data_IF_800017538088
#
_entry.id   IF_800017538088
#
_cell.length_a   1.000
_cell.length_b   1.000
_cell.length_c   1.000
_cell.angle_alpha   90.00
_cell.angle_beta   90.00
_cell.angle_gamma   90.00
#
_symmetry.space_group_name_H-M   'P 1'
#
loop_
_entity.id
_entity.type
_entity.pdbx_description
1 polymer ?
#
# COMPACT_ATOMS: atom_id res chain seq x y z
N UNK A 1 -17.67 27.44 1.50
CA UNK A 1 -18.09 26.74 0.44
C UNK A 1 -16.78 26.35 -0.50
N UNK A 2 -15.76 26.98 -1.17
CA UNK A 2 -15.13 26.51 -2.31
C UNK A 2 -14.09 25.29 -1.17
N UNK A 3 -13.52 25.58 -0.11
CA UNK A 3 -12.78 24.95 0.54
C UNK A 3 -13.61 23.55 0.67
N UNK A 4 -14.52 23.57 1.34
CA UNK A 4 -15.46 22.29 1.37
C UNK A 4 -15.08 21.12 -0.09
N UNK A 5 -14.95 22.08 -1.04
CA UNK A 5 -15.01 21.49 -2.65
C UNK A 5 -13.75 20.59 -3.11
N UNK A 6 -12.70 21.83 -2.75
CA UNK A 6 -11.53 21.26 -2.41
C UNK A 6 -10.75 19.85 -1.84
N UNK A 7 -11.28 19.76 -0.72
CA UNK A 7 -11.15 18.88 0.19
C UNK A 7 -11.70 17.52 0.06
N UNK A 8 -13.26 17.91 -0.63
CA UNK A 8 -13.68 16.42 -1.14
C UNK A 8 -13.08 16.08 -2.11
N UNK A 9 -12.73 17.30 -3.00
CA UNK A 9 -12.31 16.31 -4.69
C UNK A 9 -10.79 15.83 -3.99
N UNK A 10 -10.08 16.38 -3.33
CA UNK A 10 -8.49 15.52 -3.09
C UNK A 10 -8.92 14.16 -2.19
N UNK A 11 -9.89 13.82 -1.17
CA UNK A 11 -10.15 12.91 -0.70
C UNK A 11 -10.67 11.80 -1.87
N UNK A 12 -11.28 12.56 -3.02
CA UNK A 12 -11.66 11.42 -3.81
C UNK A 12 -10.50 10.66 -4.58
N UNK A 13 -10.14 11.69 -4.95
CA UNK A 13 -8.59 11.70 -5.96
C UNK A 13 -7.82 10.57 -5.27
N UNK A 14 -7.20 11.18 -4.04
CA UNK A 14 -6.04 10.16 -3.50
C UNK A 14 -6.64 8.67 -2.98
N UNK A 15 -8.11 8.68 -2.62
CA UNK A 15 -8.49 7.53 -2.02
C UNK A 15 -8.39 6.60 -3.35
N UNK A 16 -8.95 6.98 -4.59
CA UNK A 16 -9.13 6.30 -5.40
C UNK A 16 -7.85 6.10 -5.81
N UNK A 17 -7.06 6.49 -5.86
CA UNK A 17 -5.34 6.66 -6.00
C UNK A 17 -4.51 5.30 -5.17
N UNK A 18 -5.25 5.03 -3.92
CA UNK A 18 -4.77 3.97 -3.08
C UNK A 18 -5.78 2.66 -3.59
N UNK A 19 -7.07 2.99 -3.91
CA UNK A 19 -7.65 1.74 -4.23
C UNK A 19 -7.13 1.20 -5.65
N UNK A 20 -6.34 1.95 -6.48
CA UNK A 20 -6.28 1.40 -7.77
C UNK A 20 -4.98 0.75 -7.16
N UNK A 21 -4.01 0.70 -6.66
CA UNK A 21 -2.23 0.47 -6.00
C UNK A 21 -3.19 -1.25 -5.51
N UNK A 22 -4.78 -0.80 -4.85
CA UNK A 22 -4.99 -2.03 -4.32
C UNK A 22 -5.12 -3.38 -5.03
N UNK A 23 -5.78 -2.65 -6.53
CA UNK A 23 -6.00 -3.66 -7.57
C UNK A 23 -4.55 -3.88 -8.28
N UNK A 24 -3.44 -3.20 -8.30
CA UNK A 24 -2.63 -4.12 -8.42
C UNK A 24 -2.26 -4.59 -7.56
N UNK A 25 -1.95 -4.60 -6.22
CA UNK A 25 -1.67 -5.54 -5.39
C UNK A 25 -2.49 -6.80 -5.77
N UNK A 26 -3.82 -6.48 -6.09
CA UNK A 26 -4.57 -8.15 -5.85
C UNK A 26 -4.38 -8.63 -7.01
N UNK A 27 -3.86 -8.16 -8.43
CA UNK A 27 -3.32 -9.26 -9.78
C UNK A 27 -2.37 -9.63 -9.29
N UNK A 28 -1.51 -8.95 -8.63
CA UNK A 28 0.45 -9.58 -8.15
C UNK A 28 -0.09 -10.46 -7.34
N UNK A 29 -1.23 -10.55 -6.22
CA UNK A 29 -1.65 -11.81 -5.28
C UNK A 29 -2.26 -13.40 -5.73
N UNK A 30 -2.71 -12.43 -7.11
CA UNK A 30 -3.74 -13.92 -7.93
C UNK A 30 -2.33 -14.47 -8.85
N UNK A 31 -1.53 -13.48 -9.45
CA UNK A 31 -0.46 -14.07 -9.64
C UNK A 31 0.48 -15.35 -9.50
N UNK A 32 0.67 -14.79 -8.20
CA UNK A 32 2.35 -15.25 -7.58
C UNK A 32 1.73 -16.67 -7.06
N UNK A 33 0.11 -16.53 -6.44
CA UNK A 33 -1.05 -17.41 -6.05
C UNK A 33 -0.94 -18.88 -6.98
N UNK A 34 -0.95 -18.63 -8.48
CA UNK A 34 -1.20 -19.28 -9.52
C UNK A 34 0.13 -19.97 -9.69
N UNK A 35 1.28 -19.14 -9.66
CA UNK A 35 2.53 -19.37 -10.34
C UNK A 35 3.11 -20.66 -9.13
N UNK A 36 2.93 -20.33 -7.86
CA UNK A 36 3.61 -21.65 -6.40
C UNK A 36 2.68 -22.71 -6.40
N UNK A 37 1.66 -22.16 -6.96
CA UNK A 37 0.83 -23.61 -6.98
C UNK A 37 0.34 -24.80 -8.17
N UNK A 38 1.66 -24.23 -9.04
CA UNK A 38 1.62 -25.03 -10.64
C UNK A 38 2.08 -26.04 -10.31
N UNK A 39 3.07 -26.12 -9.35
CA UNK A 39 3.93 -27.31 -9.00
C UNK A 39 3.24 -28.47 -7.92
N UNK A 40 2.59 -28.46 -7.18
CA UNK A 40 1.79 -29.15 -5.73
C UNK A 40 1.07 -30.29 -6.46
N UNK A 41 0.34 -30.03 -7.32
CA UNK A 41 -0.84 -31.16 -8.04
C UNK A 41 -2.19 -30.55 -7.50
N UNK A 42 -2.29 -29.76 -6.64
CA UNK A 42 -3.50 -29.48 -6.39
C UNK A 42 -3.34 -27.71 -6.24
N UNK A 43 -3.73 -27.40 -7.61
CA UNK A 43 -3.83 -25.89 -8.25
C UNK A 43 -4.96 -25.03 -7.62
N UNK A 44 -6.12 -25.41 -7.16
CA UNK A 44 -6.76 -25.10 -6.05
C UNK A 44 -6.93 -25.12 -4.55
N UNK A 45 -6.39 -26.15 -3.87
CA UNK A 45 -6.09 -26.71 -2.61
C UNK A 45 -5.32 -25.60 -1.71
N UNK A 46 -4.26 -25.30 -1.97
CA UNK A 46 -3.52 -24.43 -1.42
C UNK A 46 -3.26 -23.04 -1.81
N UNK A 47 -4.07 -22.72 -2.97
CA UNK A 47 -4.34 -21.57 -3.77
C UNK A 47 -4.49 -20.69 -2.51
N UNK A 48 -5.36 -20.61 -1.76
CA UNK A 48 -5.83 -19.27 -0.90
C UNK A 48 -5.00 -19.51 0.38
N UNK A 49 -4.10 -20.29 0.63
CA UNK A 49 -2.87 -20.48 1.76
C UNK A 49 -1.82 -19.76 1.18
N UNK A 50 -1.63 -19.87 -0.05
CA UNK A 50 -0.33 -19.61 -1.15
C UNK A 50 -0.50 -17.87 -0.73
N UNK A 51 -1.94 -17.60 -1.55
CA UNK A 51 -2.32 -16.20 -1.46
C UNK A 51 -2.00 -15.13 -0.59
N UNK A 52 -2.77 -15.55 0.40
CA UNK A 52 -2.89 -15.41 2.13
C UNK A 52 -1.36 -14.82 2.58
N UNK A 53 -0.58 -15.88 2.31
CA UNK A 53 0.96 -15.35 3.06
C UNK A 53 1.76 -14.67 1.79
N UNK A 54 1.78 -14.95 0.73
CA UNK A 54 2.61 -13.84 0.01
C UNK A 54 1.78 -12.33 -0.42
N UNK A 55 0.17 -12.66 -0.31
CA UNK A 55 -0.64 -11.29 -0.16
C UNK A 55 -0.35 -10.27 0.69
N UNK A 56 0.27 -10.99 2.16
CA UNK A 56 0.54 -10.29 2.93
C UNK A 56 2.03 -9.45 2.81
N UNK A 57 2.66 -10.35 2.45
CA UNK A 57 4.67 -9.89 2.21
C UNK A 57 4.48 -8.84 0.66
N UNK A 58 3.09 -8.92 -0.03
CA UNK A 58 3.00 -8.11 -1.30
C UNK A 58 2.73 -6.85 -0.71
N UNK A 59 1.31 -6.67 -0.10
CA UNK A 59 1.37 -5.77 0.51
C UNK A 59 1.78 -5.02 1.50
N UNK A 60 2.96 -5.49 2.24
CA UNK A 60 3.45 -4.45 2.96
C UNK A 60 4.80 -4.01 1.84
N UNK A 61 5.30 -4.52 1.02
CA UNK A 61 6.20 -3.77 0.00
C UNK A 61 5.24 -2.84 -0.77
N UNK A 62 4.13 -2.99 -1.11
CA UNK A 62 3.89 -2.29 -2.17
C UNK A 62 3.27 -0.78 -1.34
N UNK A 63 3.00 -1.44 0.58
CA UNK A 63 3.01 -0.07 1.08
C UNK A 63 3.98 1.25 1.13
N UNK A 64 5.65 0.32 1.24
CA UNK A 64 7.03 0.98 1.19
C UNK A 64 6.57 1.59 -0.32
N UNK A 65 6.77 0.92 -1.39
CA UNK A 65 6.89 1.40 -2.59
C UNK A 65 5.78 2.56 -2.68
N UNK A 66 4.50 2.55 -2.82
CA UNK A 66 3.52 3.04 -2.86
C UNK A 66 4.00 4.67 -1.87
N UNK A 67 4.36 5.04 -0.71
CA UNK A 67 4.78 5.81 0.09
C UNK A 67 5.49 6.78 -0.32
N UNK A 68 7.23 5.73 -0.83
CA UNK A 68 7.96 6.35 -1.73
C UNK A 68 7.17 7.34 -2.81
N UNK A 69 6.85 6.37 -3.29
CA UNK A 69 6.04 6.94 -5.10
C UNK A 69 5.30 8.18 -4.75
N UNK A 70 4.38 8.26 -3.44
CA UNK A 70 3.41 9.17 -3.20
C UNK A 70 4.52 10.64 -3.40
N UNK A 71 4.73 10.21 -2.02
CA UNK A 71 5.77 11.32 -1.75
C UNK A 71 6.56 12.03 -2.50
N UNK A 72 7.40 11.21 -3.28
CA UNK A 72 8.77 11.48 -4.19
C UNK A 72 8.34 12.12 -5.43
N UNK A 73 7.05 11.81 -5.78
CA UNK A 73 6.41 12.05 -7.56
C UNK A 73 5.41 13.06 -7.33
N UNK A 74 4.54 12.30 -5.99
CA UNK A 74 2.90 13.24 -6.35
C UNK A 74 3.42 14.84 -5.93
N UNK A 75 3.77 14.75 -4.67
CA UNK A 75 3.60 15.40 -3.29
C UNK A 75 4.44 16.82 -4.25
N UNK A 76 5.33 16.82 -5.03
CA UNK A 76 5.76 18.16 -5.82
C UNK A 76 5.25 18.48 -6.89
N UNK A 77 4.48 17.48 -7.30
CA UNK A 77 3.50 17.60 -8.49
C UNK A 77 2.30 18.50 -8.26
N UNK A 78 1.47 17.90 -6.87
CA UNK A 78 0.36 18.37 -6.25
C UNK A 78 0.93 19.77 -6.17
N UNK A 79 2.53 20.38 -5.60
CA UNK A 79 2.79 21.69 -4.90
C UNK A 79 2.64 22.32 -6.24
N UNK A 80 3.15 21.81 -7.06
CA UNK A 80 3.42 22.80 -8.85
C UNK A 80 2.29 23.38 -9.13
N UNK A 81 0.92 22.58 -9.10
CA UNK A 81 -0.54 22.68 -9.32
C UNK A 81 -1.57 24.00 -8.46
N UNK A 82 -0.58 24.15 -7.64
CA UNK A 82 -0.89 25.46 -6.73
C UNK A 82 -1.47 24.82 -5.34
N UNK A 83 -1.87 23.29 -4.82
CA UNK A 83 -2.10 22.52 -3.55
C UNK A 83 -1.41 23.46 -2.44
N UNK A 84 -1.82 23.35 -1.76
CA UNK A 84 -1.47 24.08 -0.10
C UNK A 84 -0.68 22.89 0.52
N UNK A 85 0.26 23.09 1.13
CA UNK A 85 1.46 21.85 1.53
C UNK A 85 0.46 20.93 2.48
N UNK A 86 -0.62 21.57 3.44
CA UNK A 86 -1.37 20.74 4.43
C UNK A 86 -2.20 20.00 3.70
N UNK A 87 -3.09 20.40 1.96
CA UNK A 87 -3.88 19.49 1.31
C UNK A 87 -3.14 18.25 0.57
N UNK A 88 -1.83 18.54 0.33
CA UNK A 88 -0.92 17.59 -0.40
C UNK A 88 -0.62 16.18 0.44
N UNK A 89 0.02 16.95 2.38
CA UNK A 89 -0.04 15.82 3.09
C UNK A 89 -1.31 15.04 3.68
N UNK A 90 -2.10 15.62 3.89
CA UNK A 90 -3.76 14.96 4.07
C UNK A 90 -3.68 13.95 2.84
N UNK A 91 -3.16 14.35 1.45
CA UNK A 91 -3.58 13.73 0.33
C UNK A 91 -2.75 12.17 0.85
N UNK A 92 -1.58 12.37 0.71
CA UNK A 92 -0.94 11.20 1.30
C UNK A 92 -1.53 9.95 2.37
N UNK A 93 -1.53 10.90 3.21
CA UNK A 93 -2.39 10.29 4.47
C UNK A 93 -3.69 9.65 3.76
N UNK A 94 -4.68 10.16 2.94
CA UNK A 94 -5.60 9.23 2.85
C UNK A 94 -5.67 7.98 1.51
N UNK A 95 -4.13 8.55 0.98
CA UNK A 95 -3.88 7.42 0.04
C UNK A 95 -3.69 6.20 0.73
N UNK A 96 -2.93 5.96 2.09
CA UNK A 96 -1.83 5.48 2.94
C UNK A 96 -2.99 4.13 3.21
N UNK A 97 -4.03 5.23 3.94
CA UNK A 97 -5.16 4.52 4.89
C UNK A 97 -5.98 3.72 3.78
N UNK A 98 -6.45 4.35 2.68
CA UNK A 98 -7.57 4.26 1.75
C UNK A 98 -6.67 2.37 1.47
N UNK A 99 -5.51 2.55 0.64
CA UNK A 99 -4.51 1.15 0.49
C UNK A 99 -4.51 0.53 1.94
N UNK A 100 -4.12 0.39 2.77
CA UNK A 100 -4.04 -0.37 4.02
C UNK A 100 -5.33 -0.81 3.89
N UNK A 101 -6.77 -0.12 4.12
CA UNK A 101 -7.97 -0.82 4.78
C UNK A 101 -8.18 -1.47 3.65
N UNK A 102 -8.05 -1.25 2.25
CA UNK A 102 -8.40 -1.97 0.89
C UNK A 102 -7.45 -3.66 1.02
N UNK A 103 -6.36 -3.10 1.24
CA UNK A 103 -5.88 -4.90 1.29
C UNK A 103 -5.43 -5.57 2.29
N UNK A 104 -5.82 -4.79 3.70
CA UNK A 104 -6.30 -5.68 4.48
C UNK A 104 -7.73 -6.41 4.58
N UNK A 105 -8.55 -5.97 4.19
CA UNK A 105 -9.98 -6.55 3.48
C UNK A 105 -9.57 -7.46 2.83
N UNK A 106 -8.78 -7.56 1.82
CA UNK A 106 -8.67 -8.48 0.95
C UNK A 106 -7.51 -9.53 1.26
N UNK A 107 -6.60 -9.40 2.33
CA UNK A 107 -6.27 -10.07 3.40
C UNK A 107 -7.17 -11.56 3.99
N UNK A 108 -8.12 -10.57 4.82
CA UNK A 108 -8.71 -10.85 5.25
C UNK A 108 -9.82 -12.23 5.06
N UNK A 109 -10.38 -11.75 3.92
CA UNK A 109 -10.64 -13.01 2.77
C UNK A 109 -9.88 -13.89 2.40
N UNK A 110 -8.83 -13.84 1.82
CA UNK A 110 -7.98 -14.72 1.66
C UNK A 110 -7.94 -15.75 2.87
N UNK A 111 -7.44 -15.22 4.03
CA UNK A 111 -7.55 -15.59 5.31
C UNK A 111 -8.35 -16.37 5.56
N UNK A 112 -9.93 -16.40 6.00
CA UNK A 112 -11.01 -16.79 5.53
C UNK A 112 -11.27 -17.60 4.85
N UNK A 113 -10.94 -17.77 3.48
CA UNK A 113 -11.13 -18.74 2.45
C UNK A 113 -10.01 -19.85 2.59
N UNK A 114 -8.95 -19.57 3.04
CA UNK A 114 -7.59 -20.58 3.36
C UNK A 114 -7.44 -21.61 4.26
N UNK A 115 -8.91 -21.44 5.31
CA UNK A 115 -8.31 -22.18 6.69
C UNK A 115 -9.24 -22.14 7.23
N UNK A 116 -10.41 -21.36 6.85
CA UNK A 116 -11.80 -20.77 7.51
C UNK A 116 -11.32 -20.04 9.45
N UNK A 117 -10.28 -19.77 9.08
CA UNK A 117 -9.90 -19.13 10.72
C UNK A 117 -8.88 -18.20 10.38
N UNK A 118 -8.50 -17.06 11.16
CA UNK A 118 -7.78 -16.00 11.46
C UNK A 118 -6.70 -16.81 11.70
N UNK A 119 -5.76 -16.36 11.93
CA UNK A 119 -4.30 -16.43 12.29
C UNK A 119 -3.95 -14.71 12.76
N UNK A 120 -4.48 -14.71 13.97
CA UNK A 120 -4.33 -12.96 14.75
C UNK A 120 -3.30 -12.94 14.67
N UNK A 121 -2.12 -14.04 14.76
CA UNK A 121 -0.74 -13.75 14.66
C UNK A 121 0.05 -12.98 13.77
N UNK A 122 -0.53 -13.93 12.54
CA UNK A 122 0.12 -13.59 11.37
C UNK A 122 -0.41 -11.92 11.05
N UNK A 123 -1.69 -11.85 11.21
CA UNK A 123 -2.68 -10.80 11.03
C UNK A 123 -2.23 -9.72 11.63
N UNK A 124 -2.25 -9.80 12.85
CA UNK A 124 -1.52 -8.37 13.49
C UNK A 124 0.14 -8.11 13.21
N UNK A 125 1.03 -9.50 12.86
CA UNK A 125 2.56 -8.84 12.31
C UNK A 125 2.10 -8.27 10.90
N UNK A 126 1.64 -8.51 10.06
CA UNK A 126 1.48 -7.71 8.49
C UNK A 126 0.71 -6.13 8.76
N UNK A 127 -0.01 -6.61 9.88
CA UNK A 127 -0.87 -4.48 10.66
C UNK A 127 0.67 -3.73 10.71
N UNK A 128 1.30 -4.28 11.71
CA UNK A 128 2.51 -3.95 12.39
C UNK A 128 3.46 -3.22 11.01
N UNK A 129 4.05 -4.47 10.51
CA UNK A 129 4.52 -4.44 9.25
C UNK A 129 4.09 -3.53 8.59
N UNK A 130 3.10 -3.21 8.21
CA UNK A 130 2.28 -2.38 7.01
C UNK A 130 2.56 -0.75 7.46
N UNK A 131 2.11 -0.96 9.28
CA UNK A 131 2.46 0.79 9.25
C UNK A 131 4.05 1.44 9.27
N UNK A 132 4.62 0.20 9.85
CA UNK A 132 6.06 0.27 10.00
C UNK A 132 6.37 1.03 8.37
N UNK A 133 6.37 0.31 7.52
CA UNK A 133 7.16 0.02 6.14
C UNK A 133 6.37 1.60 5.39
N UNK A 134 5.38 1.78 5.96
CA UNK A 134 4.77 3.15 5.36
C UNK A 134 4.96 4.38 5.67
N UNK A 135 5.62 4.05 7.29
CA UNK A 135 5.98 5.33 7.91
C UNK A 135 7.65 5.52 7.54
N UNK A 136 8.41 4.03 7.13
CA UNK A 136 9.68 3.94 6.41
C UNK A 136 9.58 4.91 5.29
N UNK A 137 8.71 4.70 4.06
CA UNK A 137 8.50 4.92 2.65
C UNK A 137 8.51 6.37 2.80
N UNK A 138 7.83 6.98 3.61
CA UNK A 138 7.54 8.28 3.78
C UNK A 138 8.52 8.59 3.91
N UNK A 139 9.44 8.92 5.33
CA UNK A 139 10.83 9.11 5.87
C UNK A 139 11.77 9.56 4.60
N UNK A 140 11.95 7.87 3.91
CA UNK A 140 12.45 7.93 2.83
C UNK A 140 12.50 8.62 1.60
N UNK A 141 11.59 9.67 1.47
CA UNK A 141 10.51 9.91 0.32
C UNK A 141 11.09 12.26 0.61
N UNK A 142 11.00 11.84 2.60
CA UNK A 142 11.58 13.72 2.54
C UNK A 142 13.04 13.32 2.43
N UNK A 143 13.54 12.95 3.05
CA UNK A 143 15.00 12.63 2.99
C UNK A 143 15.11 12.48 1.46
N UNK A 144 14.93 12.13 0.73
CA UNK A 144 15.34 12.09 -1.37
C UNK A 144 14.63 13.70 -1.38
N UNK A 145 13.48 13.85 -1.09
CA UNK A 145 13.24 15.40 -1.27
C UNK A 145 14.37 16.65 -0.91
N UNK A 146 14.83 16.58 0.59
CA UNK A 146 16.09 17.08 0.96
C UNK A 146 17.32 17.15 0.28
N UNK A 147 17.81 15.87 0.29
CA UNK A 147 19.17 15.57 0.02
C UNK A 147 19.07 15.14 -1.91
N UNK A 148 17.89 14.78 -2.72
CA UNK A 148 18.11 14.45 -3.69
C UNK A 148 18.20 13.15 -3.50
N UNK A 149 19.06 12.28 -4.82
CA UNK A 149 19.44 11.05 -4.92
C UNK A 149 20.01 10.15 -3.31
N UNK A 150 21.18 11.14 -2.82
CA UNK A 150 21.87 10.95 -2.16
C UNK A 150 21.77 11.08 -0.90
N UNK A 151 20.07 11.09 -0.66
CA UNK A 151 19.16 11.30 0.48
C UNK A 151 18.58 9.83 0.39
N UNK A 152 18.36 9.28 -0.79
CA UNK A 152 17.61 7.92 -1.07
C UNK A 152 18.44 6.59 -0.19
N UNK A 153 19.88 7.46 -0.97
CA UNK A 153 20.84 6.12 -0.14
C UNK A 153 20.96 6.03 1.26
N UNK A 154 20.84 7.13 2.37
CA UNK A 154 21.49 7.54 3.60
C UNK A 154 20.05 7.20 4.24
N UNK A 155 18.78 6.79 3.60
CA UNK A 155 17.72 6.47 4.42
C UNK A 155 17.06 5.04 3.97
N UNK A 156 17.96 4.16 3.25
CA UNK A 156 18.53 2.77 3.26
C UNK A 156 19.22 2.38 4.46
N UNK A 157 20.65 2.93 4.61
CA UNK A 157 21.49 2.66 5.31
C UNK A 157 21.20 2.90 6.85
#
# INVERSE_FOLDING_TARGET
>A
MAESRIIKRNVLFWGKSGLQLTGIMLIFMVVYGFLFNMGSGSIFGDFWKTAYFYGGIISVLFALIGSISYVGAYLPMALSFGSGRREAVFGAQIFCIAYGVSSYIIMVLAGIMSSGKLDGKLDVLIAVLFIFMTAVGQLVSVAQMHFGIKGMIIGIV
#
